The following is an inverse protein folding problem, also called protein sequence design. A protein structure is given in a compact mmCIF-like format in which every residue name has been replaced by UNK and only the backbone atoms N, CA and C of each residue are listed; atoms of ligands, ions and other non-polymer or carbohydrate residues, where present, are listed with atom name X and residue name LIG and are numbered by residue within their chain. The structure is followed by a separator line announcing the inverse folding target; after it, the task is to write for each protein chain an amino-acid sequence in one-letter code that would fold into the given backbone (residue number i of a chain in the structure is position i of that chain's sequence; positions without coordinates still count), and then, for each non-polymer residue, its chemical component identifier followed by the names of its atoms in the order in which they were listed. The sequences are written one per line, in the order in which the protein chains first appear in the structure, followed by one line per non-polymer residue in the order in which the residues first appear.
data_IF_420237792412
#
_entry.id   IF_420237792412
#
_cell.length_a   1.000
_cell.length_b   1.000
_cell.length_c   1.000
_cell.angle_alpha   90.00
_cell.angle_beta   90.00
_cell.angle_gamma   90.00
#
_symmetry.space_group_name_H-M   'P 1'
#
loop_
_entity.id
_entity.type
_entity.pdbx_description
1 polymer ?
#
# COMPACT_ATOMS: atom_id res chain seq x y z
N UNK A 1 13.22 -20.46 -2.21
CA UNK A 1 12.72 -19.58 -1.22
C UNK A 1 11.15 -19.01 -1.55
N UNK A 2 9.76 -19.25 -0.59
CA UNK A 2 9.04 -18.92 -0.93
C UNK A 2 9.09 -17.20 -0.05
N UNK A 3 8.62 -16.29 -1.05
CA UNK A 3 8.24 -14.94 -0.67
C UNK A 3 6.74 -15.18 0.08
N UNK A 4 6.40 -14.43 1.53
CA UNK A 4 4.94 -14.10 2.18
C UNK A 4 4.52 -13.08 0.87
N UNK A 5 3.28 -13.48 0.70
CA UNK A 5 2.57 -12.25 -0.21
C UNK A 5 1.54 -11.77 1.63
N UNK A 6 1.29 -10.29 1.50
CA UNK A 6 0.12 -9.81 2.13
C UNK A 6 -0.70 -8.56 1.40
N UNK A 7 -1.68 -8.64 1.69
CA UNK A 7 -2.86 -8.05 1.41
C UNK A 7 -2.87 -6.53 1.79
N UNK A 8 -3.04 -5.08 1.35
CA UNK A 8 -3.06 -4.27 1.55
C UNK A 8 -4.15 -4.01 0.82
N UNK A 9 -4.78 -2.80 1.98
CA UNK A 9 -5.99 -2.29 1.30
C UNK A 9 -5.89 -0.95 1.98
N UNK A 10 -6.29 0.24 0.88
CA UNK A 10 -6.52 1.47 0.76
C UNK A 10 -8.03 1.83 1.25
N UNK A 11 -7.90 2.24 2.42
CA UNK A 11 -9.25 2.75 3.07
C UNK A 11 -9.95 3.92 3.47
N UNK A 12 -8.44 5.23 2.83
CA UNK A 12 -8.85 6.15 3.09
C UNK A 12 -8.45 6.89 1.52
N UNK A 13 -9.01 8.16 0.85
CA UNK A 13 -8.56 8.71 -0.07
C UNK A 13 -7.27 8.94 -0.19
N UNK A 14 -6.49 9.20 -2.02
CA UNK A 14 -5.49 9.43 -1.41
C UNK A 14 -5.41 11.12 -2.44
N UNK A 15 -6.69 11.20 -2.26
CA UNK A 15 -7.00 12.57 -2.96
C UNK A 15 -6.58 13.92 -1.40
N UNK A 16 -5.46 14.84 -1.80
CA UNK A 16 -5.62 15.86 -0.63
C UNK A 16 -3.75 14.95 0.37
N UNK A 17 -3.38 13.90 -0.32
CA UNK A 17 -2.03 13.76 0.54
C UNK A 17 -1.40 14.34 -0.62
N UNK A 18 -0.20 13.97 -0.08
CA UNK A 18 1.17 14.22 -0.65
C UNK A 18 1.92 13.89 -1.61
N UNK A 19 1.94 14.02 -3.19
CA UNK A 19 2.57 13.88 -4.24
C UNK A 19 3.20 12.23 -4.31
N UNK A 20 4.15 12.93 -3.15
CA UNK A 20 5.25 11.31 -2.87
C UNK A 20 4.77 10.33 -2.66
N UNK A 21 3.65 10.28 -1.46
CA UNK A 21 2.74 9.37 -1.16
C UNK A 21 1.81 9.13 -2.23
N UNK A 22 0.87 9.78 -2.60
CA UNK A 22 0.45 9.00 -3.79
C UNK A 22 1.00 8.32 -4.79
N UNK A 23 2.67 8.43 -5.31
CA UNK A 23 3.25 7.57 -6.26
C UNK A 23 3.27 6.40 -5.35
N UNK A 24 3.46 6.56 -3.93
CA UNK A 24 3.65 5.25 -3.31
C UNK A 24 2.75 4.31 -3.38
N UNK A 25 1.47 4.73 -2.86
CA UNK A 25 0.22 3.92 -3.42
C UNK A 25 -0.07 3.33 -4.55
N UNK A 26 0.48 3.96 -5.30
CA UNK A 26 0.40 3.65 -7.26
C UNK A 26 1.80 2.26 -7.27
N UNK A 27 2.72 2.70 -6.43
CA UNK A 27 3.40 1.65 -6.75
C UNK A 27 2.89 0.33 -6.10
N UNK A 28 1.80 0.62 -4.82
CA UNK A 28 1.84 -1.10 -4.38
C UNK A 28 0.59 -1.42 -6.08
N UNK A 29 -0.16 -0.65 -6.17
CA UNK A 29 -1.37 -1.18 -7.37
C UNK A 29 -2.54 -0.47 -6.55
N UNK A 30 -2.63 0.32 -5.50
CA UNK A 30 -3.88 0.71 -5.45
C UNK A 30 -4.60 2.08 -5.82
N UNK A 31 -5.21 2.15 -6.34
CA UNK A 31 -5.77 3.56 -7.52
C UNK A 31 -7.35 3.63 -7.10
N UNK A 32 -8.01 3.10 -6.40
CA UNK A 32 -9.23 3.42 -5.67
C UNK A 32 -9.70 3.16 -4.13
N UNK A 33 -10.45 3.93 -3.75
CA UNK A 33 -10.71 3.36 -2.50
C UNK A 33 -11.34 2.65 -1.78
N UNK A 34 -10.68 1.70 -1.07
CA UNK A 34 -11.31 0.12 -0.68
C UNK A 34 -10.54 -0.76 -1.21
N UNK A 35 -10.05 -0.41 -2.48
CA UNK A 35 -9.37 -1.37 -3.13
C UNK A 35 -8.27 -2.32 -2.00
N UNK A 36 -8.20 -3.70 -2.32
CA UNK A 36 -7.13 -4.27 -1.75
C UNK A 36 -6.03 -5.48 -2.89
N UNK A 37 -4.96 -5.07 -2.47
CA UNK A 37 -4.40 -5.59 -3.73
C UNK A 37 -3.30 -6.84 -2.66
N UNK A 38 -2.87 -7.53 -3.82
CA UNK A 38 -1.84 -8.39 -2.65
C UNK A 38 -0.33 -8.23 -3.57
N UNK A 39 0.06 -7.94 -2.11
CA UNK A 39 1.93 -8.06 -2.48
C UNK A 39 2.64 -8.43 -1.59
N UNK A 40 4.11 -8.72 -2.55
CA UNK A 40 5.01 -9.88 -2.01
C UNK A 40 5.68 -8.92 -0.55
N UNK A 41 5.45 -9.67 0.75
CA UNK A 41 6.46 -9.23 1.74
C UNK A 41 7.92 -9.19 1.33
N UNK A 42 8.42 -7.84 0.98
CA UNK A 42 9.84 -7.72 0.95
C UNK A 42 10.29 -5.91 1.49
N UNK A 43 10.92 -5.99 2.53
CA UNK A 43 11.94 -4.52 3.12
C UNK A 43 10.85 -3.70 2.38
N UNK A 44 11.34 -3.54 0.74
CA UNK A 44 10.82 -2.70 -0.01
C UNK A 44 9.27 -1.99 0.26
N UNK A 45 8.67 -3.15 -0.24
CA UNK A 45 6.96 -2.88 0.03
C UNK A 45 6.94 -2.86 1.35
N UNK A 46 7.69 -2.97 2.44
CA UNK A 46 7.26 -2.84 3.87
C UNK A 46 7.60 -1.51 4.18
N UNK A 47 8.47 -0.76 3.56
CA UNK A 47 8.94 0.77 3.59
C UNK A 47 7.85 1.53 2.74
N UNK A 48 7.23 1.20 1.41
CA UNK A 48 6.41 1.99 0.89
C UNK A 48 4.76 2.02 1.86
N UNK A 49 4.69 0.93 2.55
CA UNK A 49 3.42 0.50 3.20
C UNK A 49 3.73 1.41 4.70
N UNK A 50 4.88 2.08 5.05
CA UNK A 50 5.24 2.66 6.41
C UNK A 50 4.76 4.15 6.15
N UNK A 51 5.47 4.25 4.77
CA UNK A 51 5.14 5.54 4.14
C UNK A 51 3.53 6.07 4.18
N UNK A 52 2.84 4.95 3.82
CA UNK A 52 1.36 5.69 3.73
C UNK A 52 0.44 4.83 4.53
N UNK A 53 1.04 4.34 5.89
CA UNK A 53 0.16 3.35 6.75
C UNK A 53 -1.12 3.96 7.33
N UNK A 54 -1.47 5.89 6.99
CA UNK A 54 -1.95 6.30 7.78
C UNK A 54 -3.09 5.87 6.33
N UNK A 55 -3.25 5.52 5.40
CA UNK A 55 -4.22 5.59 4.33
C UNK A 55 -4.63 4.33 3.94
N UNK A 56 -3.49 2.72 4.07
CA UNK A 56 -3.29 1.65 3.85
C UNK A 56 -3.99 0.96 5.13
N UNK A 57 -4.21 -0.01 5.01
CA UNK A 57 -4.14 -0.98 6.54
C UNK A 57 -3.42 -2.54 5.61
N UNK A 58 -2.86 -3.27 6.10
CA UNK A 58 -2.11 -4.47 6.02
C UNK A 58 -3.24 -5.44 6.63
N UNK A 59 -4.07 -6.51 5.91
CA UNK A 59 -4.44 -7.55 6.38
C UNK A 59 -3.47 -8.54 6.09
N UNK A 60 -3.53 -9.70 7.37
CA UNK A 60 -2.84 -10.83 7.04
C UNK A 60 -3.74 -12.06 7.04
#
# INVERSE_FOLDING_TARGET
MTQKKIKVKLYKSIIGCKKAHRATVRGLGLRRMHQTVEVVDTPEVRGMILSVNYLVRVEV
#
